data_IF_435442951630
#
_entry.id   IF_435442951630
#
_cell.length_a   1.000
_cell.length_b   1.000
_cell.length_c   1.000
_cell.angle_alpha   90.00
_cell.angle_beta   90.00
_cell.angle_gamma   90.00
#
_symmetry.space_group_name_H-M   'P 1'
#
loop_
_entity.id
_entity.type
_entity.pdbx_description
1 polymer ?
#
# COMPACT_ATOMS: atom_id res chain seq x y z
N UNK A 1 -8.16 -45.64 -24.06
CA UNK A 1 -9.17 -44.51 -24.50
C UNK A 1 -9.69 -44.03 -23.44
N UNK A 2 -8.89 -43.24 -23.13
CA UNK A 2 -9.34 -41.31 -21.95
C UNK A 2 -10.50 -40.82 -22.19
N UNK A 3 -11.58 -40.55 -21.01
CA UNK A 3 -12.17 -39.58 -20.89
C UNK A 3 -13.12 -39.45 -19.42
N UNK A 4 -13.16 -38.59 -18.80
CA UNK A 4 -12.70 -37.37 -18.32
C UNK A 4 -13.61 -36.74 -17.72
N UNK A 5 -12.24 -36.46 -16.68
CA UNK A 5 -12.81 -35.61 -15.27
C UNK A 5 -13.64 -34.46 -15.24
N UNK A 6 -14.49 -34.26 -14.57
CA UNK A 6 -15.54 -33.45 -14.19
C UNK A 6 -14.92 -32.11 -13.52
N UNK A 7 -14.64 -31.08 -14.36
CA UNK A 7 -14.13 -30.12 -14.24
C UNK A 7 -15.55 -28.83 -13.26
N UNK A 8 -15.90 -29.07 -12.30
CA UNK A 8 -16.30 -27.81 -11.62
C UNK A 8 -15.89 -26.42 -11.38
N UNK A 9 -16.53 -25.74 -12.90
CA UNK A 9 -16.47 -24.51 -13.15
C UNK A 9 -16.65 -23.32 -12.22
N UNK A 10 -15.74 -22.98 -11.13
CA UNK A 10 -15.91 -21.56 -10.20
C UNK A 10 -16.32 -20.43 -11.32
N UNK A 11 -17.66 -20.01 -10.64
CA UNK A 11 -18.39 -19.09 -11.39
C UNK A 11 -17.72 -17.85 -11.25
N UNK A 12 -17.14 -16.93 -12.21
CA UNK A 12 -16.41 -15.57 -12.07
C UNK A 12 -17.29 -14.91 -10.94
N UNK A 13 -16.80 -14.40 -9.36
CA UNK A 13 -17.16 -13.55 -8.48
C UNK A 13 -17.66 -11.75 -10.01
N UNK A 14 -18.98 -11.57 -10.05
CA UNK A 14 -19.09 -10.65 -11.13
C UNK A 14 -18.55 -9.25 -9.72
N UNK A 15 -17.88 -8.61 -10.42
CA UNK A 15 -17.68 -7.05 -9.66
C UNK A 15 -18.26 -6.02 -10.28
N UNK A 16 -19.62 -5.42 -9.98
CA UNK A 16 -20.44 -4.05 -10.72
C UNK A 16 -19.64 -3.20 -11.20
N UNK A 17 -19.83 -2.98 -12.48
CA UNK A 17 -18.86 -2.51 -13.30
C UNK A 17 -19.43 -0.66 -13.29
N UNK A 18 -20.51 -0.12 -12.56
CA UNK A 18 -21.16 1.11 -12.69
C UNK A 18 -20.04 1.94 -12.32
N UNK A 19 -19.33 1.89 -11.30
CA UNK A 19 -18.49 2.92 -10.99
C UNK A 19 -17.13 3.82 -11.98
N UNK A 20 -16.95 2.96 -12.81
CA UNK A 20 -15.50 2.83 -13.94
C UNK A 20 -15.95 4.06 -14.98
N UNK A 21 -17.39 4.36 -15.52
CA UNK A 21 -17.89 4.45 -16.94
C UNK A 21 -16.98 6.27 -17.16
N UNK A 22 -17.50 6.99 -16.06
CA UNK A 22 -16.43 8.63 -16.27
C UNK A 22 -14.97 8.41 -16.33
N UNK A 23 -14.32 7.54 -16.05
CA UNK A 23 -13.14 7.17 -16.67
C UNK A 23 -12.36 6.55 -17.47
N UNK A 24 -13.38 5.70 -18.44
CA UNK A 24 -12.92 5.09 -19.64
C UNK A 24 -12.53 5.64 -21.01
N UNK A 25 -13.08 7.10 -20.78
CA UNK A 25 -13.07 7.95 -22.05
C UNK A 25 -11.75 8.79 -22.45
N UNK A 26 -11.17 9.11 -20.87
CA UNK A 26 -9.78 9.48 -20.54
C UNK A 26 -8.54 8.21 -21.22
N UNK A 27 -8.92 6.92 -20.84
CA UNK A 27 -8.21 5.84 -21.05
C UNK A 27 -7.82 6.03 -22.42
N UNK A 28 -9.18 6.00 -23.37
CA UNK A 28 -9.11 5.67 -24.50
C UNK A 28 -7.46 6.66 -25.71
N UNK A 29 -7.62 8.43 -25.04
CA UNK A 29 -6.57 9.10 -25.96
C UNK A 29 -5.33 8.46 -25.44
N UNK A 30 -5.22 8.22 -24.12
CA UNK A 30 -4.06 8.27 -23.48
C UNK A 30 -3.12 6.85 -24.01
N UNK A 31 -4.30 5.78 -24.21
CA UNK A 31 -3.55 4.49 -24.76
C UNK A 31 -3.60 4.37 -26.31
N UNK A 32 -3.63 5.39 -27.02
CA UNK A 32 -3.26 5.81 -28.35
C UNK A 32 -2.26 6.28 -28.43
N UNK A 33 -1.28 6.84 -28.00
CA UNK A 33 0.23 7.04 -28.08
C UNK A 33 0.70 6.29 -27.03
N UNK A 34 0.08 5.55 -26.52
CA UNK A 34 1.33 4.29 -25.64
C UNK A 34 1.16 3.30 -27.00
N UNK A 35 0.19 2.88 -27.52
CA UNK A 35 0.06 1.91 -28.65
C UNK A 35 1.60 2.00 -30.04
N UNK A 36 1.68 3.00 -29.90
CA UNK A 36 2.36 3.60 -30.73
C UNK A 36 4.19 3.58 -29.85
N UNK A 37 4.53 2.83 -28.86
CA UNK A 37 5.92 2.63 -28.16
C UNK A 37 5.73 0.98 -27.69
N UNK A 38 4.42 0.21 -28.89
CA UNK A 38 5.18 -1.42 -28.87
C UNK A 38 4.86 -2.40 -27.09
N UNK A 39 4.66 -1.17 -26.21
CA UNK A 39 4.88 -2.30 -25.00
C UNK A 39 3.41 -2.41 -24.31
N UNK A 40 2.47 -2.40 -24.98
CA UNK A 40 1.04 -1.75 -24.15
C UNK A 40 0.59 -3.57 -23.10
N UNK A 41 1.28 -4.55 -23.06
CA UNK A 41 0.91 -5.18 -22.42
C UNK A 41 1.94 -5.51 -21.37
N UNK A 42 2.93 -4.92 -21.42
CA UNK A 42 4.00 -4.43 -20.02
C UNK A 42 2.68 -3.36 -19.33
N UNK A 43 2.52 -2.37 -20.01
CA UNK A 43 1.99 -0.88 -19.25
C UNK A 43 0.51 -1.42 -18.76
N UNK A 44 -0.17 -2.34 -19.21
CA UNK A 44 -1.57 -2.63 -19.13
C UNK A 44 -1.34 -3.52 -17.51
N UNK A 45 -0.25 -4.48 -17.80
CA UNK A 45 0.32 -4.99 -16.55
C UNK A 45 0.70 -4.14 -15.27
N UNK A 46 1.66 -3.45 -15.56
CA UNK A 46 2.14 -2.25 -14.20
C UNK A 46 0.92 -1.53 -13.78
N UNK A 47 -0.13 -1.01 -14.73
CA UNK A 47 -1.52 0.02 -14.38
C UNK A 47 -2.32 -1.19 -13.59
N UNK A 48 -2.18 -2.23 -13.97
CA UNK A 48 -3.11 -3.43 -12.79
C UNK A 48 -2.75 -3.59 -11.72
N UNK A 49 -1.54 -3.78 -11.65
CA UNK A 49 -0.73 -3.55 -10.70
C UNK A 49 -0.83 -2.72 -9.21
N UNK A 50 -0.66 -1.25 -9.89
CA UNK A 50 -1.22 -0.22 -8.90
C UNK A 50 -2.70 0.26 -8.77
N UNK A 51 -3.70 -0.81 -9.82
CA UNK A 51 -5.21 -0.04 -9.52
C UNK A 51 -6.09 -0.97 -9.09
N UNK A 52 -5.66 -2.48 -8.84
CA UNK A 52 -6.47 -3.40 -8.70
C UNK A 52 -5.36 -4.27 -7.36
N UNK A 53 -4.50 -4.01 -7.49
CA UNK A 53 -3.38 -4.11 -5.94
C UNK A 53 -2.69 -5.43 -5.94
N UNK A 54 -1.81 -6.07 -5.55
CA UNK A 54 -0.70 -6.53 -5.80
C UNK A 54 -1.02 -7.92 -5.86
N UNK A 55 -1.90 -8.41 -4.90
CA UNK A 55 -2.68 -9.89 -4.84
C UNK A 55 -3.15 -10.06 -6.68
N UNK A 56 -3.89 -9.23 -7.42
CA UNK A 56 -4.20 -9.29 -8.91
C UNK A 56 -3.15 -9.59 -9.81
N UNK A 57 -2.18 -8.89 -9.29
CA UNK A 57 -1.28 -9.62 -10.34
C UNK A 57 -0.64 -10.63 -10.18
N UNK A 58 -0.69 -10.99 -9.05
CA UNK A 58 0.08 -12.48 -8.47
C UNK A 58 -1.07 -13.88 -9.66
N UNK A 59 -2.05 -13.35 -9.63
CA UNK A 59 -3.77 -14.19 -10.45
C UNK A 59 -2.81 -13.89 -12.23
N UNK A 60 -2.94 -13.21 -12.61
CA UNK A 60 -2.46 -13.45 -14.01
C UNK A 60 -1.10 -13.71 -13.94
N UNK A 61 -0.15 -14.23 -13.49
CA UNK A 61 1.25 -14.57 -13.66
C UNK A 61 1.37 -15.97 -13.29
N UNK A 62 0.15 -16.24 -12.18
CA UNK A 62 0.76 -17.87 -11.98
C UNK A 62 -0.11 -18.65 -12.89
N UNK A 63 -0.29 -19.86 -13.24
CA UNK A 63 -0.29 -20.93 -13.61
C UNK A 63 -1.37 -21.41 -12.88
N UNK A 64 -2.44 -21.85 -13.83
CA UNK A 64 -4.13 -21.97 -13.17
C UNK A 64 -4.15 -23.07 -12.02
N UNK A 65 -3.38 -23.71 -12.01
CA UNK A 65 -3.33 -24.92 -10.60
C UNK A 65 -2.65 -24.42 -9.65
N UNK A 66 -2.02 -22.98 -9.74
CA UNK A 66 -1.46 -22.51 -8.69
C UNK A 66 -2.13 -20.95 -7.88
N UNK A 67 -3.09 -20.43 -8.76
CA UNK A 67 -3.62 -19.38 -8.72
C UNK A 67 -3.87 -19.31 -7.44
N UNK A 68 -4.94 -20.03 -6.75
CA UNK A 68 -5.81 -19.41 -5.60
C UNK A 68 -4.55 -19.67 -3.69
N UNK A 69 -3.43 -20.38 -4.53
CA UNK A 69 -2.66 -20.65 -3.19
C UNK A 69 -1.77 -19.18 -3.45
N UNK A 70 -1.30 -18.91 -4.73
CA UNK A 70 0.31 -18.46 -4.75
C UNK A 70 -0.49 -17.31 -4.50
N UNK A 71 -2.16 -16.64 -4.71
CA UNK A 71 -2.52 -15.39 -4.40
C UNK A 71 -2.83 -15.44 -2.78
N UNK A 72 -3.29 -16.50 -2.30
CA UNK A 72 -3.09 -16.45 -0.97
C UNK A 72 -2.12 -16.25 0.04
N UNK A 73 -0.99 -16.95 -0.17
CA UNK A 73 0.10 -16.77 0.58
C UNK A 73 0.77 -15.45 0.06
N UNK A 74 1.26 -14.62 -0.89
CA UNK A 74 1.49 -13.65 -1.21
C UNK A 74 0.78 -12.44 -0.30
N UNK A 75 -1.07 -13.00 -0.36
CA UNK A 75 -1.49 -11.68 0.12
C UNK A 75 -1.26 -11.78 1.89
N UNK A 76 -1.21 -12.88 2.57
CA UNK A 76 -0.29 -12.85 3.68
C UNK A 76 0.77 -12.17 3.89
N UNK A 77 2.05 -12.45 3.10
CA UNK A 77 3.17 -11.88 3.39
C UNK A 77 3.05 -10.50 2.95
N UNK A 78 2.41 -10.38 1.90
CA UNK A 78 2.09 -8.23 1.75
C UNK A 78 1.40 -7.83 3.60
N UNK A 79 0.23 -8.18 3.68
CA UNK A 79 -0.25 -7.98 5.18
C UNK A 79 0.65 -7.93 6.42
N UNK A 80 1.65 -9.09 6.22
CA UNK A 80 2.88 -8.64 7.49
C UNK A 80 3.83 -7.67 6.90
N UNK A 81 4.27 -8.00 5.66
CA UNK A 81 4.81 -6.77 5.37
C UNK A 81 4.86 -4.95 5.43
N UNK A 82 3.42 -4.72 5.29
CA UNK A 82 2.99 -3.78 5.39
C UNK A 82 2.80 -3.23 6.56
N UNK A 83 2.31 -4.56 7.80
CA UNK A 83 1.97 -4.31 9.46
C UNK A 83 3.69 -3.87 9.54
N UNK A 84 4.63 -4.93 9.19
CA UNK A 84 5.71 -4.49 9.84
C UNK A 84 6.46 -2.94 9.80
N UNK A 85 5.98 -2.18 8.55
CA UNK A 85 6.70 -1.26 7.84
C UNK A 85 6.28 -0.46 8.93
N UNK A 86 4.78 0.07 8.52
CA UNK A 86 4.02 0.72 9.86
C UNK A 86 4.47 0.57 11.47
N UNK A 87 4.75 -0.49 11.85
CA UNK A 87 5.29 -0.31 13.19
C UNK A 87 6.77 -0.34 13.07
N UNK A 88 7.65 -0.08 12.05
CA UNK A 88 8.72 0.20 12.20
C UNK A 88 9.20 1.93 12.17
N UNK A 89 8.53 2.08 11.31
CA UNK A 89 7.83 4.08 11.22
C UNK A 89 7.30 4.35 12.80
N UNK A 90 6.54 3.75 13.57
CA UNK A 90 5.75 4.33 14.62
C UNK A 90 6.84 3.84 15.36
N UNK A 91 7.86 3.18 15.49
CA UNK A 91 8.61 2.93 16.66
C UNK A 91 9.76 3.60 16.25
N UNK A 92 10.36 4.21 15.47
CA UNK A 92 11.35 5.45 15.10
C UNK A 92 10.83 6.67 15.78
N UNK A 93 9.66 6.75 15.27
CA UNK A 93 8.62 8.33 15.71
C UNK A 93 8.85 8.47 17.32
N UNK A 94 8.50 7.02 18.24
CA UNK A 94 8.38 6.67 19.59
C UNK A 94 9.85 7.21 20.17
N UNK A 95 10.78 6.83 19.58
CA UNK A 95 12.56 6.99 19.83
C UNK A 95 12.42 8.69 20.25
N UNK A 96 12.10 9.06 18.72
CA UNK A 96 12.73 10.36 18.68
C UNK A 96 11.87 11.28 19.56
N UNK A 97 11.00 10.82 19.91
CA UNK A 97 10.39 11.48 20.94
C UNK A 97 10.30 11.29 22.52
N UNK A 98 11.02 10.17 22.84
CA UNK A 98 11.90 9.64 23.72
C UNK A 98 12.57 11.16 23.88
N UNK A 99 14.03 10.59 22.86
CA UNK A 99 15.08 11.58 22.59
C UNK A 99 14.56 13.02 23.12
N UNK A 100 13.78 13.82 22.43
CA UNK A 100 13.45 15.21 22.68
C UNK A 100 12.81 15.16 24.35
N UNK A 101 11.91 14.13 24.69
CA UNK A 101 11.70 14.68 26.25
C UNK A 101 13.09 14.62 27.19
N UNK A 102 14.12 13.74 26.88
CA UNK A 102 15.07 14.17 27.52
C UNK A 102 15.99 15.03 27.21
N UNK A 103 15.86 16.24 26.18
CA UNK A 103 16.48 17.41 26.17
C UNK A 103 15.55 18.28 27.17
N UNK A 104 14.35 17.98 27.13
CA UNK A 104 13.54 19.08 27.37
C UNK A 104 13.47 19.05 29.22
N UNK A 105 13.08 17.52 29.79
CA UNK A 105 12.65 17.15 31.01
C UNK A 105 13.90 16.34 31.04
N UNK A 106 15.11 16.92 31.37
CA UNK A 106 16.24 16.06 32.20
C UNK A 106 16.11 15.29 33.42
N UNK A 107 15.07 16.01 33.77
CA UNK A 107 14.58 15.96 35.45
C UNK A 107 13.67 14.31 35.59
N UNK A 108 13.06 14.13 34.47
CA UNK A 108 12.10 13.37 34.33
C UNK A 108 12.83 11.82 33.74
N UNK A 109 12.71 10.44 34.70
CA UNK A 109 13.49 9.27 34.27
C UNK A 109 12.66 8.61 33.35
N UNK A 110 13.03 8.70 32.45
CA UNK A 110 12.20 7.91 31.07
C UNK A 110 12.05 6.84 31.41
N UNK A 111 11.15 5.82 31.32
CA UNK A 111 11.02 4.83 31.38
C UNK A 111 10.73 3.63 30.18
N UNK A 112 10.98 2.88 30.10
CA UNK A 112 10.94 1.87 28.40
C UNK A 112 9.30 1.77 28.42
N UNK A 113 8.32 1.78 29.52
CA UNK A 113 6.96 1.39 28.93
C UNK A 113 6.38 3.11 28.61
N UNK A 114 6.93 3.85 28.68
CA UNK A 114 6.41 5.29 28.49
C UNK A 114 6.89 5.47 26.92
N UNK A 115 8.14 4.80 26.13
CA UNK A 115 8.51 4.62 24.71
C UNK A 115 7.49 3.84 24.19
N UNK A 116 6.81 2.25 24.82
CA UNK A 116 5.95 1.84 23.98
C UNK A 116 4.38 2.29 24.41
N UNK A 117 4.33 3.13 25.28
CA UNK A 117 2.96 3.47 25.20
C UNK A 117 2.70 4.88 24.04
N UNK A 118 3.71 5.76 24.11
CA UNK A 118 3.75 6.99 22.74
C UNK A 118 3.42 5.84 21.57
N UNK A 119 4.27 4.75 21.34
CA UNK A 119 4.01 3.39 20.29
C UNK A 119 2.64 3.52 20.06
N UNK A 120 2.34 2.95 21.00
CA UNK A 120 0.76 2.38 21.56
C UNK A 120 -0.40 3.49 20.50
N UNK A 121 0.06 4.86 20.49
CA UNK A 121 -1.24 5.91 20.66
C UNK A 121 -0.61 6.24 19.32
N UNK A 122 0.64 6.09 19.00
CA UNK A 122 0.93 6.19 17.12
C UNK A 122 0.07 5.32 16.33
N UNK A 123 0.12 4.28 16.89
CA UNK A 123 -0.60 2.87 16.02
C UNK A 123 -2.15 3.37 15.91
N UNK A 124 -2.91 4.10 17.28
CA UNK A 124 -4.05 4.29 17.28
C UNK A 124 -4.11 5.14 15.65
N UNK A 125 -3.22 6.22 15.31
CA UNK A 125 -3.76 7.18 14.46
C UNK A 125 -3.93 6.37 12.87
N UNK A 126 -3.16 5.40 12.65
CA UNK A 126 -3.19 4.88 11.11
C UNK A 126 -4.73 4.37 11.55
N UNK A 127 -5.48 3.53 12.79
CA UNK A 127 -6.34 2.76 13.09
C UNK A 127 -7.72 3.75 12.69
N UNK A 128 -7.22 5.13 12.93
CA UNK A 128 -8.72 6.01 12.93
C UNK A 128 -8.82 6.52 11.52
N UNK A 129 -7.17 6.78 10.62
CA UNK A 129 -7.79 7.06 9.48
C UNK A 129 -8.63 5.72 8.31
N UNK A 130 -8.16 4.77 9.33
CA UNK A 130 -8.59 3.69 8.29
C UNK A 130 -10.69 3.78 8.17
N UNK A 131 -11.00 4.34 9.24
CA UNK A 131 -12.29 4.61 9.59
C UNK A 131 -13.35 5.54 8.19
N UNK A 132 -11.88 6.05 7.43
CA UNK A 132 -12.87 7.36 6.40
C UNK A 132 -12.10 7.25 5.22
N UNK A 133 -12.06 5.51 4.72
CA UNK A 133 -11.36 5.50 2.99
C UNK A 133 -11.49 6.78 1.89
N UNK A 134 -12.41 7.68 2.31
CA UNK A 134 -12.60 8.42 1.24
C UNK A 134 -11.74 9.74 1.84
N UNK A 135 -10.99 9.53 2.56
CA UNK A 135 -9.81 10.84 3.21
C UNK A 135 -8.68 10.09 2.83
N UNK A 136 -8.50 9.12 2.50
CA UNK A 136 -7.37 8.20 1.70
C UNK A 136 -6.09 9.45 0.68
N UNK A 137 -6.58 10.09 -0.46
CA UNK A 137 -6.33 11.39 -1.05
C UNK A 137 -5.78 11.90 -0.64
N UNK A 138 -6.51 12.62 0.26
CA UNK A 138 -6.25 13.84 1.64
C UNK A 138 -4.98 13.47 2.12
N UNK A 139 -4.78 12.68 2.94
CA UNK A 139 -3.53 11.65 3.58
C UNK A 139 -2.10 11.76 2.91
N UNK A 140 -2.65 11.08 2.00
CA UNK A 140 -1.16 10.86 1.14
C UNK A 140 -1.08 12.34 0.15
N UNK A 141 -1.52 12.85 -0.18
CA UNK A 141 -1.32 14.41 -0.69
C UNK A 141 -0.47 14.91 0.81
N UNK A 142 -0.72 15.01 1.70
CA UNK A 142 -0.22 15.69 2.73
C UNK A 142 1.09 15.14 3.52
N UNK A 143 1.09 13.88 3.13
CA UNK A 143 2.03 13.04 3.73
C UNK A 143 3.32 13.27 2.46
N UNK A 144 3.05 13.57 1.07
CA UNK A 144 3.72 14.23 0.19
C UNK A 144 4.60 15.45 -0.09
N UNK A 145 3.60 16.26 0.18
CA UNK A 145 4.37 17.53 0.89
C UNK A 145 5.28 17.85 2.40
N UNK A 146 4.65 17.25 3.39
CA UNK A 146 5.65 16.65 4.08
C UNK A 146 7.09 15.80 4.15
N UNK A 147 7.28 14.82 2.90
CA UNK A 147 8.24 14.24 2.83
C UNK A 147 9.38 15.27 1.86
N UNK A 148 8.42 15.94 0.82
CA UNK A 148 9.19 16.80 0.19
C UNK A 148 9.88 17.83 0.94
N UNK A 149 9.61 18.33 2.21
CA UNK A 149 9.74 19.48 3.00
C UNK A 149 10.70 18.80 3.49
N UNK A 150 10.56 18.03 4.05
CA UNK A 150 11.46 17.32 4.96
C UNK A 150 12.81 16.87 4.55
N UNK A 151 13.21 16.40 2.97
CA UNK A 151 14.18 16.00 2.17
C UNK A 151 15.03 17.39 1.78
N UNK A 152 14.50 18.74 1.91
CA UNK A 152 14.96 19.77 1.73
C UNK A 152 15.02 20.37 3.06
N UNK A 153 14.36 20.54 4.48
CA UNK A 153 14.87 20.42 5.59
C UNK A 153 16.09 19.78 6.05
N UNK A 154 16.52 18.57 5.13
CA UNK A 154 17.34 17.68 5.05
C UNK A 154 18.86 18.30 4.70
N UNK A 155 18.91 18.27 3.36
CA UNK A 155 19.83 18.77 2.31
C UNK A 155 19.86 20.28 2.46
N UNK A 156 19.50 21.16 2.69
CA UNK A 156 19.59 22.87 3.09
C UNK A 156 20.98 22.54 3.87
N UNK A 157 20.79 22.59 5.24
CA UNK A 157 21.89 22.19 6.66
C UNK A 157 23.25 21.12 5.90
N UNK A 158 23.09 20.23 5.15
CA UNK A 158 24.32 19.77 4.00
C UNK A 158 25.04 20.23 3.54
N UNK A 159 24.39 20.80 2.80
CA UNK A 159 24.88 21.97 1.30
C UNK A 159 26.16 22.84 2.40
#
# INVERSE_FOLDING_TARGET
MDSAKDDTKAEPICYDGSVLEGSQTKYESDNAYLKSFGKMAELHRVYNFWTRGQQFYVQKLATEKFIPFLSYFVGWCLLLAETATGSSCALNTANIITTMVYIFHPDVPWKSYQTFLVYLGLLVIPFLLNLKPSALPVYSTVGAVFTILGFFGWAIPLL
#
